data_IF_777767021997
#
_entry.id   IF_777767021997
#
_cell.length_a   1.000
_cell.length_b   1.000
_cell.length_c   1.000
_cell.angle_alpha   90.00
_cell.angle_beta   90.00
_cell.angle_gamma   90.00
#
_symmetry.space_group_name_H-M   'P 1'
#
loop_
_entity.id
_entity.type
_entity.pdbx_description
1 polymer ?
#
# COMPACT_ATOMS: atom_id res chain seq x y z
N UNK A 1 18.85 5.97 4.21
CA UNK A 1 18.25 6.61 3.30
C UNK A 1 17.14 5.60 1.92
N UNK A 2 16.16 6.44 1.85
CA UNK A 2 14.70 5.72 1.49
C UNK A 2 14.74 5.37 0.51
N UNK A 3 14.54 4.26 0.15
CA UNK A 3 14.42 3.90 -0.75
C UNK A 3 12.55 4.17 -1.54
N UNK A 4 12.74 4.63 -2.62
CA UNK A 4 11.50 4.41 -3.55
C UNK A 4 10.96 3.69 -4.38
N UNK A 5 10.53 2.66 -3.90
CA UNK A 5 9.72 1.65 -4.97
C UNK A 5 8.13 1.90 -5.60
N UNK A 6 8.29 2.02 -6.82
CA UNK A 6 7.13 1.77 -7.77
C UNK A 6 6.45 0.19 -7.66
N UNK A 7 5.46 0.24 -8.05
CA UNK A 7 4.50 -0.66 -7.68
C UNK A 7 3.07 -0.51 -8.86
N UNK A 8 3.21 -0.78 -10.18
CA UNK A 8 2.77 -0.46 -11.26
C UNK A 8 1.25 -1.60 -11.25
N UNK A 9 0.82 -1.61 -10.13
CA UNK A 9 -0.45 -2.82 -10.31
C UNK A 9 -1.43 -2.21 -10.46
N UNK A 10 -2.89 -2.30 -11.32
CA UNK A 10 -4.27 -1.81 -10.84
C UNK A 10 -5.25 -3.09 -11.91
N UNK A 11 -4.80 -3.88 -11.88
CA UNK A 11 -6.01 -4.93 -12.29
C UNK A 11 -6.73 -5.32 -11.26
N UNK A 12 -6.42 -5.21 -10.08
CA UNK A 12 -7.86 -5.52 -8.31
C UNK A 12 -8.49 -4.37 -8.88
N UNK A 13 -8.15 -3.32 -9.44
CA UNK A 13 -9.56 -2.06 -9.69
C UNK A 13 -10.50 -2.55 -10.03
N UNK A 14 -12.03 -2.55 -9.13
CA UNK A 14 -12.92 -2.55 -9.29
C UNK A 14 -13.58 -1.36 -10.77
N UNK A 15 -13.42 -0.41 -10.78
CA UNK A 15 -13.86 0.50 -11.19
C UNK A 15 -13.01 0.89 -12.78
N UNK A 16 -12.22 1.63 -12.85
CA UNK A 16 -11.14 2.51 -13.32
C UNK A 16 -9.65 1.78 -13.24
N UNK A 17 -9.15 1.23 -14.14
CA UNK A 17 -7.78 1.42 -14.74
C UNK A 17 -7.34 2.44 -14.73
N UNK A 18 -5.91 2.37 -14.52
CA UNK A 18 -4.95 4.10 -14.63
C UNK A 18 -3.57 3.78 -13.57
N UNK A 19 -4.46 2.85 -11.82
CA UNK A 19 -3.46 3.65 -11.14
C UNK A 19 -2.07 3.34 -11.53
N UNK A 20 -1.84 2.71 -12.45
CA UNK A 20 -0.34 1.50 -12.96
C UNK A 20 0.01 2.87 -13.32
N UNK A 21 -0.15 4.07 -13.68
CA UNK A 21 0.76 4.96 -14.22
C UNK A 21 1.12 5.71 -13.16
N UNK A 22 0.74 5.77 -11.88
CA UNK A 22 1.18 6.57 -10.63
C UNK A 22 2.38 6.32 -10.41
N UNK A 23 2.97 5.60 -10.19
CA UNK A 23 4.74 5.63 -9.89
C UNK A 23 5.40 6.12 -10.99
N UNK A 24 4.96 6.09 -12.14
CA UNK A 24 5.80 7.20 -13.37
C UNK A 24 5.44 8.30 -13.46
N UNK A 25 4.33 8.74 -12.92
CA UNK A 25 3.44 10.55 -13.18
C UNK A 25 4.13 10.96 -11.47
N UNK A 26 4.39 10.47 -10.62
CA UNK A 26 4.52 10.82 -9.34
C UNK A 26 6.46 11.06 -9.50
N UNK A 27 7.12 10.24 -10.19
CA UNK A 27 8.18 10.32 -10.65
C UNK A 27 9.00 11.56 -11.23
N UNK A 28 7.72 12.04 -12.35
CA UNK A 28 8.04 13.14 -13.12
C UNK A 28 7.77 14.44 -12.25
N UNK A 29 6.66 14.38 -11.64
CA UNK A 29 5.82 15.61 -10.45
C UNK A 29 7.06 15.96 -9.22
N UNK A 30 8.07 14.59 -9.04
CA UNK A 30 8.68 14.86 -7.80
C UNK A 30 9.88 15.45 -8.43
N UNK A 31 10.53 15.31 -9.76
CA UNK A 31 11.90 15.51 -10.63
C UNK A 31 11.67 16.96 -11.22
N UNK A 32 10.38 17.52 -11.57
CA UNK A 32 9.68 19.07 -12.22
C UNK A 32 10.75 20.39 -11.25
N UNK A 33 11.17 20.72 -12.84
CA UNK A 33 11.90 22.12 -11.87
C UNK A 33 10.57 23.08 -11.57
N UNK A 34 9.47 22.90 -11.54
CA UNK A 34 8.33 23.32 -10.99
C UNK A 34 7.78 23.18 -9.90
N UNK A 35 8.31 22.48 -8.99
CA UNK A 35 8.20 21.82 -7.38
C UNK A 35 8.89 22.80 -6.87
N UNK A 36 8.58 22.71 -5.11
CA UNK A 36 9.51 22.78 -4.20
C UNK A 36 9.58 21.21 -3.88
N UNK A 37 11.35 21.55 -3.60
CA UNK A 37 11.86 20.15 -3.31
C UNK A 37 12.37 19.91 -1.91
N UNK A 38 12.24 21.24 -0.93
CA UNK A 38 12.38 21.77 0.60
C UNK A 38 11.15 21.37 0.95
N UNK A 39 11.47 20.41 2.32
CA UNK A 39 10.72 20.76 3.44
C UNK A 39 10.55 21.87 4.15
N UNK A 40 9.61 21.75 5.06
CA UNK A 40 9.40 23.22 5.65
C UNK A 40 10.82 23.27 6.70
N UNK A 41 11.71 21.84 7.18
CA UNK A 41 12.43 21.76 7.52
C UNK A 41 14.05 22.30 7.08
N UNK A 42 13.69 22.91 5.64
CA UNK A 42 14.50 23.22 4.56
C UNK A 42 15.59 21.61 4.49
N UNK A 43 14.75 20.62 4.22
CA UNK A 43 15.71 19.64 4.32
C UNK A 43 15.24 19.64 2.18
N UNK A 44 16.26 19.22 1.73
CA UNK A 44 15.92 18.80 0.19
C UNK A 44 15.14 17.19 0.46
N UNK A 45 13.96 16.82 -0.21
CA UNK A 45 13.51 15.55 -0.05
C UNK A 45 14.03 14.71 -1.13
N UNK A 46 14.43 15.41 -2.23
CA UNK A 46 14.63 14.36 -3.76
C UNK A 46 16.20 13.79 -3.33
N UNK A 47 17.09 14.71 -2.48
CA UNK A 47 18.58 13.95 -2.11
C UNK A 47 18.49 13.05 -1.20
N UNK A 48 17.15 12.40 -0.05
CA UNK A 48 16.93 11.69 0.74
C UNK A 48 16.53 10.61 0.43
N UNK A 49 16.11 10.36 -1.30
CA UNK A 49 15.59 9.70 -1.86
C UNK A 49 16.87 8.43 -2.69
N UNK A 50 16.17 7.42 -2.57
CA UNK A 50 17.02 6.74 -3.39
C UNK A 50 16.03 5.93 -3.82
N UNK A 51 16.31 6.41 -5.65
CA UNK A 51 15.14 5.50 -6.76
C UNK A 51 15.45 3.94 -7.32
N UNK A 52 14.47 2.80 -6.61
CA UNK A 52 15.26 1.88 -6.27
C UNK A 52 14.43 1.17 -8.35
N UNK A 53 13.16 1.73 -8.93
CA UNK A 53 12.72 1.56 -9.87
C UNK A 53 11.60 0.77 -9.67
N UNK A 54 10.71 0.18 -10.57
CA UNK A 54 9.35 -0.43 -9.92
C UNK A 54 9.33 -2.19 -9.96
N UNK A 55 8.52 -2.75 -9.18
CA UNK A 55 8.49 -4.18 -9.04
C UNK A 55 7.98 -4.44 -10.56
N UNK A 56 8.59 -5.45 -10.98
CA UNK A 56 8.79 -6.41 -12.14
C UNK A 56 7.20 -7.47 -12.26
N UNK A 57 6.13 -6.94 -12.40
CA UNK A 57 4.73 -7.34 -12.28
C UNK A 57 4.35 -7.84 -13.80
N UNK A 58 2.96 -8.88 -13.98
CA UNK A 58 2.25 -8.90 -14.86
C UNK A 58 1.25 -7.89 -15.14
N UNK A 59 0.71 -7.66 -13.75
CA UNK A 59 -0.49 -6.93 -14.08
C UNK A 59 -1.79 -7.63 -14.08
N UNK A 60 -1.89 -8.75 -13.63
CA UNK A 60 -2.90 -9.44 -13.75
C UNK A 60 -3.74 -9.57 -12.59
N UNK A 61 -5.60 -10.05 -12.78
CA UNK A 61 -6.40 -9.50 -11.54
C UNK A 61 -6.11 -10.77 -10.67
N UNK A 62 -6.33 -10.46 -9.34
CA UNK A 62 -6.25 -11.63 -8.24
C UNK A 62 -4.89 -12.52 -8.59
N UNK A 63 -3.37 -12.43 -8.95
CA UNK A 63 -2.22 -12.58 -9.30
C UNK A 63 -1.88 -12.57 -7.99
N UNK A 64 -1.59 -14.06 -7.66
CA UNK A 64 -0.86 -14.30 -6.22
C UNK A 64 0.67 -13.88 -6.84
N UNK A 65 1.23 -14.50 -7.89
CA UNK A 65 2.49 -13.86 -8.48
C UNK A 65 2.74 -12.92 -8.19
N UNK A 66 2.21 -11.64 -8.94
CA UNK A 66 2.33 -10.21 -8.14
C UNK A 66 2.66 -9.57 -7.25
N UNK A 67 1.77 -10.61 -6.01
CA UNK A 67 1.51 -10.48 -4.69
C UNK A 67 2.92 -10.58 -4.25
N UNK A 68 3.17 -11.54 -4.54
CA UNK A 68 4.64 -12.56 -4.15
C UNK A 68 5.83 -11.79 -4.46
N UNK A 69 5.97 -11.00 -5.52
CA UNK A 69 6.81 -10.40 -6.70
C UNK A 69 6.45 -8.85 -5.33
N UNK A 70 5.80 -8.42 -5.06
CA UNK A 70 5.62 -7.39 -4.58
C UNK A 70 6.36 -7.43 -3.34
N UNK A 71 5.78 -8.77 -2.18
CA UNK A 71 6.39 -8.70 -1.31
C UNK A 71 8.52 -9.12 -1.00
N UNK A 72 8.50 -9.60 -1.98
CA UNK A 72 10.05 -10.01 -2.46
C UNK A 72 10.59 -8.97 -2.58
N UNK A 73 10.23 -7.60 -3.66
CA UNK A 73 11.09 -6.62 -3.76
C UNK A 73 11.45 -5.53 -2.27
N UNK A 74 9.72 -5.47 -1.75
CA UNK A 74 9.76 -4.81 -0.62
C UNK A 74 10.49 -5.18 0.67
N UNK A 75 10.56 -7.03 0.84
CA UNK A 75 11.59 -7.65 1.71
C UNK A 75 13.15 -7.56 1.72
N UNK A 76 13.17 -7.27 0.13
CA UNK A 76 14.61 -6.84 0.02
C UNK A 76 15.35 -5.53 0.56
N UNK A 77 14.46 -4.62 0.10
CA UNK A 77 14.83 -3.17 0.80
C UNK A 77 14.88 -2.88 2.22
N UNK A 78 13.66 -3.71 3.40
CA UNK A 78 13.82 -3.89 4.24
C UNK A 78 15.26 -4.89 4.79
N UNK A 79 15.67 -6.05 4.39
CA UNK A 79 16.42 -6.64 5.07
C UNK A 79 17.90 -5.79 4.40
N UNK A 80 18.07 -5.25 3.76
CA UNK A 80 19.13 -3.83 3.42
C UNK A 80 19.57 -2.83 5.27
N UNK A 81 18.48 -3.14 5.63
CA UNK A 81 17.87 -1.90 6.91
C UNK A 81 17.18 -0.85 6.33
N UNK A 82 16.73 -0.74 5.19
CA UNK A 82 16.20 0.79 4.84
C UNK A 82 14.64 1.07 5.10
N UNK A 83 14.49 2.30 5.07
CA UNK A 83 13.24 2.93 5.42
C UNK A 83 12.56 2.93 3.94
N UNK A 84 11.58 2.70 3.75
CA UNK A 84 10.64 2.78 2.03
C UNK A 84 9.46 3.20 1.93
N UNK A 85 9.18 4.30 0.69
CA UNK A 85 8.46 4.70 0.40
C UNK A 85 8.09 3.57 -0.73
N UNK A 86 6.33 3.05 -0.50
CA UNK A 86 5.97 2.70 -2.05
C UNK A 86 4.84 3.59 -2.67
N UNK A 87 5.21 3.50 -3.76
CA UNK A 87 4.41 4.99 -4.81
C UNK A 87 3.74 3.45 -5.76
N UNK A 88 2.17 3.45 -5.40
CA UNK A 88 1.16 2.91 -6.07
C UNK A 88 0.73 3.09 -7.48
N UNK A 89 0.06 2.36 -8.11
CA UNK A 89 -0.86 1.74 -7.98
C UNK A 89 -2.55 1.76 -7.35
N UNK A 90 -3.15 0.61 -7.66
CA UNK A 90 -4.11 0.22 -6.60
C UNK A 90 -3.93 0.07 -5.82
N UNK A 91 -4.99 0.14 -4.40
CA UNK A 91 -4.77 -0.27 -3.08
C UNK A 91 -4.43 -1.83 -2.79
N UNK A 92 -4.60 -2.41 -4.14
CA UNK A 92 -4.32 -4.05 -2.96
C UNK A 92 -2.96 -4.23 -3.28
N UNK A 93 -2.00 -3.56 -3.53
CA UNK A 93 -0.49 -3.79 -2.91
C UNK A 93 -0.21 -3.27 -1.52
N UNK A 94 -1.16 -2.91 -0.74
CA UNK A 94 -1.04 -3.05 0.53
C UNK A 94 -1.05 -3.97 1.14
N UNK A 95 -1.44 -5.24 0.91
CA UNK A 95 -1.19 -6.40 1.35
C UNK A 95 -0.25 -7.21 1.48
N UNK A 96 0.41 -6.84 0.42
CA UNK A 96 1.40 -7.86 0.19
C UNK A 96 3.32 -7.01 0.75
N UNK A 97 2.98 -5.63 0.64
CA UNK A 97 3.72 -4.75 1.55
C UNK A 97 3.79 -5.26 2.68
N UNK A 98 2.40 -5.17 3.90
CA UNK A 98 2.39 -5.72 5.57
C UNK A 98 2.72 -6.62 5.16
N UNK A 99 2.55 -8.05 4.22
CA UNK A 99 3.15 -9.13 4.51
C UNK A 99 4.33 -9.36 4.49
N UNK A 100 5.34 -8.14 3.66
CA UNK A 100 6.89 -8.19 3.59
C UNK A 100 7.48 -7.72 5.46
N UNK A 101 6.83 -6.01 5.67
CA UNK A 101 6.89 -5.93 7.04
C UNK A 101 6.39 -6.64 8.05
N UNK A 102 5.47 -7.85 8.18
CA UNK A 102 5.43 -8.72 8.96
C UNK A 102 6.61 -9.69 9.20
N UNK A 103 7.54 -9.85 8.09
CA UNK A 103 8.54 -10.70 8.40
C UNK A 103 9.58 -10.33 9.65
N UNK A 104 9.84 -9.07 9.68
CA UNK A 104 10.57 -8.36 10.51
C UNK A 104 10.09 -7.78 11.37
N UNK A 105 8.94 -7.38 11.82
CA UNK A 105 8.14 -7.16 12.85
C UNK A 105 7.30 -7.43 13.74
N UNK A 106 7.00 -7.97 14.71
CA UNK A 106 6.78 -9.35 15.25
C UNK A 106 5.06 -7.93 15.54
N UNK A 107 5.31 -6.51 16.32
CA UNK A 107 4.13 -5.77 16.59
C UNK A 107 4.08 -4.67 15.89
N UNK A 108 3.59 -4.85 14.51
CA UNK A 108 3.22 -3.77 13.28
C UNK A 108 2.11 -3.08 13.84
N UNK A 109 1.73 -1.64 14.06
CA UNK A 109 0.78 -0.89 13.69
C UNK A 109 0.36 -0.13 12.71
N UNK A 110 -0.54 -0.07 11.94
CA UNK A 110 -0.62 0.54 10.92
C UNK A 110 -2.16 1.73 10.79
N UNK A 111 -1.24 2.24 10.38
CA UNK A 111 -1.85 3.67 10.30
C UNK A 111 -2.11 4.21 8.73
N UNK A 112 -3.94 4.16 8.54
CA UNK A 112 -4.39 3.98 7.05
C UNK A 112 -5.56 5.59 6.86
N UNK A 113 -4.91 6.54 6.22
CA UNK A 113 -5.13 7.55 5.68
C UNK A 113 -6.76 7.23 4.80
N UNK A 114 -7.36 7.09 4.72
CA UNK A 114 -8.21 7.03 3.50
C UNK A 114 -9.83 7.27 3.47
N UNK A 115 -10.95 7.33 3.17
CA UNK A 115 -12.65 7.44 2.71
C UNK A 115 -12.96 5.99 3.31
N UNK A 116 -11.94 5.08 2.58
CA UNK A 116 -12.54 3.69 2.73
C UNK A 116 -12.29 2.83 3.93
N UNK A 117 -12.82 2.23 4.41
CA UNK A 117 -11.62 0.83 5.41
C UNK A 117 -11.07 -0.10 4.73
N UNK A 118 -11.67 -0.19 3.12
CA UNK A 118 -11.03 -1.86 2.61
C UNK A 118 -10.83 -3.22 3.57
N UNK A 119 -11.97 -3.29 3.37
CA UNK A 119 -12.34 -4.58 4.83
C UNK A 119 -13.37 -5.38 4.01
N UNK A 120 -13.23 -5.38 2.99
CA UNK A 120 -13.79 -6.58 2.17
C UNK A 120 -13.32 -7.90 2.38
N UNK A 121 -14.48 -9.05 2.45
CA UNK A 121 -13.72 -10.64 2.28
C UNK A 121 -13.21 -10.79 1.14
N UNK A 122 -13.92 -10.45 0.12
CA UNK A 122 -13.67 -9.97 -1.20
C UNK A 122 -14.32 -8.62 -2.09
N UNK A 123 -14.38 -9.19 -2.89
CA UNK A 123 -14.89 -7.98 -4.11
C UNK A 123 -15.10 -8.69 -5.36
N UNK A 124 -16.20 -9.16 -5.74
CA UNK A 124 -16.70 -9.30 -6.78
C UNK A 124 -15.83 -10.89 -7.38
N UNK A 125 -15.49 -11.66 -6.35
CA UNK A 125 -14.98 -12.92 -6.00
C UNK A 125 -13.65 -12.92 -6.45
N UNK A 126 -12.80 -11.28 -6.13
CA UNK A 126 -11.48 -11.34 -5.81
C UNK A 126 -10.83 -10.90 -4.25
N UNK A 127 -10.53 -12.23 -4.08
CA UNK A 127 -9.95 -11.52 -2.39
C UNK A 127 -8.68 -11.04 -2.11
N UNK A 128 -7.82 -10.63 -3.67
CA UNK A 128 -6.97 -9.75 -3.64
C UNK A 128 -7.45 -8.44 -4.12
N UNK A 129 -8.47 -7.85 -4.52
CA UNK A 129 -8.81 -7.06 -4.43
C UNK A 129 -8.75 -5.45 -4.01
N UNK A 130 -8.61 -4.15 -4.50
CA UNK A 130 -8.48 -2.86 -3.94
C UNK A 130 -9.05 -2.30 -2.56
N UNK A 131 -10.45 -3.31 -2.86
CA UNK A 131 -11.15 -2.95 -1.35
C UNK A 131 -10.97 -3.91 -0.30
N UNK A 132 -9.56 -5.15 -0.32
CA UNK A 132 -9.66 -5.99 0.62
C UNK A 132 -8.45 -6.04 0.77
N UNK A 133 -7.47 -5.19 1.25
CA UNK A 133 -6.07 -5.38 1.69
C UNK A 133 -5.93 -5.13 3.54
N UNK A 134 -6.89 -4.93 3.77
CA UNK A 134 -6.71 -4.94 5.15
C UNK A 134 -7.30 -6.13 5.85
N UNK A 135 -8.45 -6.75 5.18
CA UNK A 135 -9.25 -8.54 5.38
C UNK A 135 -8.17 -9.14 5.17
N UNK A 136 -7.71 -9.25 4.35
CA UNK A 136 -5.97 -10.23 3.97
C UNK A 136 -5.07 -9.99 5.01
N UNK A 137 -4.67 -8.39 5.10
CA UNK A 137 -3.95 -8.79 5.93
C UNK A 137 -3.83 -8.63 7.44
N UNK A 138 -4.91 -8.74 7.86
CA UNK A 138 -5.29 -9.14 9.52
C UNK A 138 -5.73 -10.61 9.54
N UNK A 139 -6.12 -11.32 8.00
CA UNK A 139 -6.42 -12.79 8.10
C UNK A 139 -4.88 -13.77 8.52
N UNK A 140 -3.94 -12.95 7.77
CA UNK A 140 -2.48 -13.13 7.74
C UNK A 140 -1.67 -12.66 8.99
N UNK A 141 -2.45 -12.12 9.80
CA UNK A 141 -1.66 -12.16 11.10
C UNK A 141 -0.37 -10.71 10.56
N UNK A 142 -0.80 -9.71 9.65
CA UNK A 142 0.51 -9.07 8.68
C UNK A 142 0.82 -7.22 9.82
N UNK A 143 -0.11 -7.73 10.81
CA UNK A 143 -0.25 -6.37 11.72
C UNK A 143 -1.01 -6.95 13.33
N UNK A 144 -0.78 -6.34 14.20
CA UNK A 144 -0.77 -6.34 15.56
C UNK A 144 -2.45 -5.06 15.32
N UNK A 145 -2.88 -3.90 15.18
CA UNK A 145 -3.21 -3.06 15.34
C UNK A 145 -3.68 -2.34 14.06
N UNK A 146 -4.73 -1.90 13.82
CA UNK A 146 -5.22 -1.34 12.57
C UNK A 146 -5.95 0.54 13.01
N UNK A 147 -5.25 1.16 13.01
CA UNK A 147 -5.85 2.71 13.24
C UNK A 147 -6.35 3.26 11.68
N UNK A 148 -7.72 3.64 11.42
CA UNK A 148 -8.42 4.47 10.11
C UNK A 148 -8.65 5.09 10.69
N UNK A 149 -8.27 6.58 9.34
CA UNK A 149 -8.56 7.91 9.69
C UNK A 149 -9.44 8.39 8.82
N UNK A 150 -10.60 9.31 8.53
CA UNK A 150 -11.08 9.89 7.62
C UNK A 150 -12.11 8.78 7.05
N UNK A 151 -12.61 7.69 7.75
CA UNK A 151 -13.12 7.26 6.74
C UNK A 151 -15.08 7.72 6.86
N UNK A 152 -15.04 7.74 6.25
CA UNK A 152 -16.63 8.20 5.28
C UNK A 152 -17.24 7.29 4.29
N UNK A 153 -17.01 6.21 4.34
CA UNK A 153 -17.86 5.67 3.40
C UNK A 153 -17.49 3.82 3.84
N UNK A 154 -18.51 3.61 5.23
CA UNK A 154 -18.39 2.04 5.11
C UNK A 154 -19.47 1.33 5.10
N UNK A 155 -19.37 -0.05 4.52
CA UNK A 155 -21.09 -0.43 5.06
C UNK A 155 -21.24 -1.64 6.02
N UNK A 156 -22.56 -1.54 6.28
CA UNK A 156 -22.64 -2.59 7.39
C UNK A 156 -21.61 -3.90 7.38
N UNK A 157 -21.21 -4.37 6.11
CA UNK A 157 -20.18 -5.81 6.18
C UNK A 157 -18.59 -5.12 6.78
N UNK A 158 -18.25 -3.75 6.30
CA UNK A 158 -17.18 -3.83 6.48
C UNK A 158 -17.23 -3.11 8.06
N UNK A 159 -18.25 -2.86 9.25
CA UNK A 159 -18.41 -2.51 10.29
C UNK A 159 -18.23 -3.31 11.10
N UNK A 160 -18.85 -4.60 10.59
CA UNK A 160 -18.72 -5.92 11.24
C UNK A 160 -17.26 -6.16 11.27
N UNK A 161 -16.41 -6.33 9.59
CA UNK A 161 -14.97 -7.41 9.88
C UNK A 161 -14.51 -6.24 10.81
N UNK A 162 -14.63 -4.62 10.72
CA UNK A 162 -13.70 -4.03 11.81
C UNK A 162 -13.93 -4.09 13.23
N UNK A 163 -15.17 -4.74 13.88
CA UNK A 163 -15.53 -4.93 14.57
C UNK A 163 -15.17 -6.10 15.43
N UNK A 164 -15.19 -7.09 14.33
CA UNK A 164 -14.26 -8.73 14.55
C UNK A 164 -12.81 -8.42 14.99
N UNK A 165 -12.32 -7.49 14.15
CA UNK A 165 -10.39 -7.75 14.17
C UNK A 165 -10.33 -6.49 14.80
N UNK A 166 -11.22 -5.70 15.75
CA UNK A 166 -10.65 -4.50 16.84
C UNK A 166 -10.32 -3.35 16.23
N UNK A 167 -10.76 -2.94 14.52
CA UNK A 167 -9.91 -1.93 13.93
C UNK A 167 -10.72 -0.82 14.93
N UNK A 168 -9.81 0.56 15.35
CA UNK A 168 -10.28 1.79 15.65
C UNK A 168 -10.74 2.37 13.77
N UNK A 169 -11.56 3.14 13.93
CA UNK A 169 -12.53 3.96 12.55
C UNK A 169 -12.24 5.16 13.16
N UNK A 170 -12.04 5.90 12.55
CA UNK A 170 -11.86 7.36 13.06
C UNK A 170 -12.89 8.31 11.84
N UNK A 171 -13.30 9.00 12.00
CA UNK A 171 -14.20 9.86 10.85
C UNK A 171 -13.99 11.08 10.80
#
# INVERSE_FOLDING_TARGET
>A
MISLLGVPLDANSSHLVGPALGPAAIRVALHSGSGNHSSEASVEVVDQLDDVGDVAIVNERGSHADADAITAAVAAQLDDGRQIITLGGDHSITFPILRAFRAQHDNLTVVHIDAHPDLYDDLDGNPLSHASPFARALEAGCMTTLVQLGIRTATPHQREQAAKWGVTMLS
#
